data_IF_580265013901
#
_entry.id   IF_580265013901
#
_cell.length_a   1.000
_cell.length_b   1.000
_cell.length_c   1.000
_cell.angle_alpha   90.00
_cell.angle_beta   90.00
_cell.angle_gamma   90.00
#
_symmetry.space_group_name_H-M   'P 1'
#
loop_
_entity.id
_entity.type
_entity.pdbx_description
1 polymer ?
#
# COMPACT_ATOMS: atom_id res chain seq x y z
N UNK A 1 19.25 -14.38 13.22
CA UNK A 1 18.63 -14.20 14.41
C UNK A 1 17.49 -13.43 14.80
N UNK A 2 16.39 -13.55 14.88
CA UNK A 2 15.42 -12.85 15.17
C UNK A 2 14.21 -14.11 15.98
N UNK A 3 14.97 -14.52 17.05
CA UNK A 3 14.06 -14.74 18.14
C UNK A 3 13.92 -13.16 19.45
N UNK A 4 13.00 -13.02 19.08
CA UNK A 4 13.35 -12.11 20.38
C UNK A 4 13.15 -12.26 21.90
N UNK A 5 14.24 -13.47 22.19
CA UNK A 5 14.33 -13.84 23.54
C UNK A 5 14.56 -12.32 24.42
N UNK A 6 13.68 -12.42 25.11
CA UNK A 6 14.01 -11.64 26.85
C UNK A 6 14.51 -12.86 27.71
N UNK A 7 15.73 -12.69 27.49
CA UNK A 7 16.50 -13.37 29.09
C UNK A 7 16.28 -13.31 30.07
N UNK A 8 15.28 -14.13 30.75
CA UNK A 8 14.63 -14.39 31.97
C UNK A 8 16.27 -14.48 32.49
N UNK A 9 16.49 -13.98 33.61
CA UNK A 9 17.35 -14.61 34.61
C UNK A 9 17.44 -16.11 34.99
N UNK A 10 16.15 -16.88 34.58
CA UNK A 10 15.66 -18.12 35.50
C UNK A 10 16.04 -19.43 34.17
N UNK A 11 16.18 -18.78 32.75
CA UNK A 11 16.55 -19.38 31.57
C UNK A 11 15.22 -20.05 31.06
N UNK A 12 14.03 -19.38 31.17
CA UNK A 12 12.95 -19.80 30.66
C UNK A 12 12.52 -18.78 29.41
N UNK A 13 12.65 -19.16 28.23
CA UNK A 13 12.36 -18.37 26.91
C UNK A 13 10.57 -17.88 27.22
N UNK A 14 10.59 -16.76 27.68
CA UNK A 14 8.41 -16.07 27.73
C UNK A 14 8.56 -16.70 26.08
N UNK A 15 7.71 -17.18 25.12
CA UNK A 15 7.52 -17.75 24.52
C UNK A 15 5.89 -16.35 24.80
N UNK A 16 5.97 -15.31 24.28
CA UNK A 16 4.54 -14.60 24.01
C UNK A 16 3.95 -15.08 23.03
N UNK A 17 2.31 -15.27 23.41
CA UNK A 17 1.09 -15.25 22.07
C UNK A 17 1.95 -14.74 21.09
N UNK A 18 2.20 -15.60 19.51
CA UNK A 18 1.70 -15.13 18.68
C UNK A 18 0.58 -14.81 17.72
N UNK A 19 0.18 -13.65 17.62
CA UNK A 19 -0.83 -13.63 16.63
C UNK A 19 -0.43 -13.60 15.40
N UNK A 20 -1.28 -13.67 14.37
CA UNK A 20 -1.23 -14.39 13.05
C UNK A 20 -0.70 -12.86 12.08
N UNK A 21 -1.05 -11.68 12.95
CA UNK A 21 -0.61 -10.60 12.40
C UNK A 21 0.55 -10.24 12.74
N UNK A 22 1.84 -10.98 13.65
CA UNK A 22 3.04 -11.38 13.86
C UNK A 22 3.88 -11.81 12.53
N UNK A 23 4.41 -10.64 11.71
CA UNK A 23 5.96 -11.32 11.25
C UNK A 23 6.67 -11.86 11.17
N UNK A 24 6.75 -13.38 10.73
CA UNK A 24 7.88 -14.23 10.37
C UNK A 24 8.98 -13.98 9.86
N UNK A 25 9.88 -14.44 10.66
CA UNK A 25 11.39 -14.45 10.01
C UNK A 25 12.21 -14.71 8.52
N UNK A 26 11.08 -16.19 8.29
CA UNK A 26 10.84 -16.41 6.97
C UNK A 26 10.22 -16.23 6.35
N UNK A 27 8.87 -15.32 6.25
CA UNK A 27 8.18 -14.74 5.90
C UNK A 27 8.63 -14.07 4.38
N UNK A 28 8.33 -14.37 3.14
CA UNK A 28 8.47 -13.14 2.17
C UNK A 28 7.33 -12.04 1.87
N UNK A 29 6.04 -11.92 1.93
CA UNK A 29 5.23 -11.11 1.92
C UNK A 29 4.13 -10.88 3.25
N UNK A 30 3.56 -10.35 3.48
CA UNK A 30 2.36 -9.62 3.65
C UNK A 30 1.27 -11.07 3.42
N UNK A 31 0.27 -12.00 4.63
CA UNK A 31 -0.43 -13.07 4.56
C UNK A 31 -1.80 -12.16 4.49
N UNK A 32 -2.26 -12.84 3.92
CA UNK A 32 -4.25 -12.75 3.36
C UNK A 32 -4.31 -11.47 4.32
N UNK A 33 -4.62 -12.35 6.04
CA UNK A 33 -4.67 -11.53 7.33
C UNK A 33 -4.15 -10.57 7.22
N UNK A 34 -2.48 -10.58 7.03
CA UNK A 34 -1.88 -9.16 7.56
C UNK A 34 -2.23 -8.06 6.69
N UNK A 35 -2.57 -8.21 5.13
CA UNK A 35 -3.28 -7.41 4.16
C UNK A 35 -4.57 -6.75 4.65
N UNK A 36 -5.81 -7.93 4.91
CA UNK A 36 -6.63 -7.13 5.64
C UNK A 36 -6.67 -6.89 6.92
N UNK A 37 -5.73 -6.67 7.27
CA UNK A 37 -5.61 -5.77 8.56
C UNK A 37 -4.92 -4.40 8.28
N UNK A 38 -3.75 -4.50 7.24
CA UNK A 38 -3.33 -3.23 6.80
C UNK A 38 -4.13 -1.95 5.62
N UNK A 39 -5.23 -3.03 5.60
CA UNK A 39 -6.54 -2.25 4.28
C UNK A 39 -7.31 -1.33 5.60
N UNK A 40 -7.51 -1.77 7.12
CA UNK A 40 -8.60 -1.24 8.28
C UNK A 40 -6.97 -0.51 8.68
N UNK A 41 -5.77 0.04 8.12
CA UNK A 41 -4.92 0.73 8.65
C UNK A 41 -5.12 2.04 7.70
N UNK A 42 -5.82 1.99 6.39
CA UNK A 42 -5.58 2.58 5.59
C UNK A 42 -4.72 2.33 4.41
N UNK A 43 -4.32 1.32 4.08
CA UNK A 43 -3.39 1.06 3.01
C UNK A 43 -4.26 0.17 2.01
N UNK A 44 -5.87 0.16 1.91
CA UNK A 44 -6.12 -0.56 0.72
C UNK A 44 -6.29 -0.15 -0.58
N UNK A 45 -5.61 1.40 -0.62
CA UNK A 45 -5.68 2.10 -2.39
C UNK A 45 -3.97 1.81 -2.54
N UNK A 46 -3.03 1.13 -1.37
CA UNK A 46 -1.32 0.93 -2.11
C UNK A 46 -1.78 -0.71 -3.03
N UNK A 47 -0.84 -0.64 -4.12
CA UNK A 47 -0.55 -1.12 -4.87
C UNK A 47 0.53 -2.18 -4.23
N UNK A 48 0.23 -3.70 -5.08
CA UNK A 48 0.83 -4.30 -4.32
C UNK A 48 2.49 -4.66 -4.46
N UNK A 49 2.76 -3.57 -5.04
CA UNK A 49 4.86 -3.53 -5.69
C UNK A 49 4.70 -2.59 -4.20
N UNK A 50 3.70 -1.20 -3.86
CA UNK A 50 4.05 -0.82 -2.82
C UNK A 50 3.81 -1.22 -1.31
N UNK A 51 2.76 -2.35 -1.67
CA UNK A 51 2.88 -3.10 -0.08
C UNK A 51 4.03 -4.15 -0.17
N UNK A 52 5.03 -4.64 -1.10
CA UNK A 52 5.83 -5.55 -1.07
C UNK A 52 6.87 -4.61 -0.77
N UNK A 53 7.42 -2.97 -1.03
CA UNK A 53 8.34 -2.17 -0.63
C UNK A 53 7.87 -1.72 1.21
N UNK A 54 7.16 -2.03 1.60
CA UNK A 54 6.06 -1.75 2.74
C UNK A 54 6.99 -3.00 3.67
N UNK A 55 6.30 -3.99 3.37
CA UNK A 55 7.27 -5.62 3.72
C UNK A 55 8.83 -5.62 3.87
N UNK A 56 9.45 -5.15 2.68
CA UNK A 56 10.95 -5.24 2.96
C UNK A 56 11.05 -4.05 4.12
N UNK A 57 10.85 -3.28 4.10
CA UNK A 57 10.96 -2.19 4.99
C UNK A 57 10.58 -2.18 6.38
N UNK A 58 9.71 -3.21 7.04
CA UNK A 58 9.12 -3.31 7.84
C UNK A 58 9.92 -4.66 8.61
N UNK A 59 10.55 -5.34 7.71
CA UNK A 59 11.19 -6.84 7.97
C UNK A 59 12.83 -5.76 8.23
N UNK A 60 13.29 -5.12 7.32
CA UNK A 60 15.02 -4.89 7.29
C UNK A 60 15.16 -3.65 9.05
N UNK A 61 13.61 -3.42 9.46
CA UNK A 61 14.12 -2.27 10.67
C UNK A 61 13.50 -2.56 11.67
N UNK A 62 13.10 -4.05 11.18
CA UNK A 62 12.10 -4.79 12.38
C UNK A 62 11.31 -4.06 13.24
N UNK A 63 10.62 -3.32 12.14
CA UNK A 63 9.61 -2.63 13.40
C UNK A 63 7.96 -3.11 12.65
N UNK A 64 6.70 -3.27 13.36
CA UNK A 64 5.72 -3.81 13.48
C UNK A 64 4.79 -2.53 13.11
N UNK A 65 3.95 -2.87 11.70
CA UNK A 65 2.93 -2.03 11.36
C UNK A 65 1.62 -2.00 11.91
N UNK A 66 1.40 -3.32 12.88
CA UNK A 66 -0.08 -3.34 13.60
C UNK A 66 0.60 -2.55 15.22
N UNK A 67 1.65 -2.57 15.29
CA UNK A 67 2.27 -1.85 16.46
C UNK A 67 2.40 -0.77 16.21
N UNK A 68 1.87 0.27 15.52
CA UNK A 68 2.18 1.93 14.95
C UNK A 68 3.41 2.19 14.70
N UNK A 69 4.25 1.05 14.73
CA UNK A 69 5.97 1.67 14.93
C UNK A 69 6.03 1.95 13.24
N UNK A 70 5.75 1.58 12.23
CA UNK A 70 6.10 2.04 10.72
C UNK A 70 4.81 2.00 10.24
N UNK A 71 4.18 3.03 9.45
CA UNK A 71 3.12 3.57 8.72
C UNK A 71 3.43 3.35 6.93
N UNK A 72 2.59 3.00 6.69
CA UNK A 72 2.22 3.59 4.76
C UNK A 72 1.20 4.39 4.93
N UNK A 73 1.46 5.74 4.28
CA UNK A 73 0.68 6.57 4.01
C UNK A 73 0.61 7.22 2.95
N UNK A 74 -0.40 6.91 1.91
CA UNK A 74 -1.06 7.01 0.87
C UNK A 74 -1.18 8.52 0.53
N UNK A 75 -0.88 10.05 -0.43
CA UNK A 75 -0.83 11.09 0.08
C UNK A 75 -1.07 11.58 -1.95
N UNK A 76 -2.49 12.34 -1.86
CA UNK A 76 -2.47 12.65 -2.85
C UNK A 76 -1.42 13.76 -3.40
N UNK A 77 -0.42 13.45 -4.87
CA UNK A 77 0.90 14.44 -4.95
C UNK A 77 0.41 14.83 -6.49
N UNK A 78 0.24 16.36 -6.59
CA UNK A 78 0.18 16.63 -8.22
C UNK A 78 2.09 16.20 -9.00
N UNK A 79 1.92 15.09 -10.03
CA UNK A 79 3.02 14.83 -10.79
C UNK A 79 3.00 15.73 -12.07
N UNK A 80 4.06 16.14 -12.49
CA UNK A 80 4.05 16.62 -14.11
C UNK A 80 4.31 15.54 -15.06
N UNK A 81 4.30 14.93 -15.87
CA UNK A 81 3.74 14.01 -16.85
C UNK A 81 4.11 14.83 -17.66
N UNK A 82 5.14 13.91 -18.87
CA UNK A 82 5.09 14.30 -20.15
C UNK A 82 4.08 13.79 -21.15
N UNK A 83 2.91 14.60 -21.58
CA UNK A 83 2.29 13.83 -22.52
C UNK A 83 2.82 13.87 -24.35
N UNK A 84 3.36 13.26 -24.89
CA UNK A 84 3.97 13.13 -26.24
C UNK A 84 2.77 13.06 -27.16
N UNK A 85 1.58 13.21 -26.80
CA UNK A 85 0.51 13.50 -28.03
C UNK A 85 0.22 14.84 -27.74
N UNK A 86 0.04 15.46 -26.57
CA UNK A 86 -0.09 16.97 -26.63
C UNK A 86 1.30 17.86 -26.47
N UNK A 87 2.60 17.57 -26.25
CA UNK A 87 3.88 17.91 -26.67
C UNK A 87 4.04 18.93 -25.69
N UNK A 88 3.15 18.60 -23.93
CA UNK A 88 3.55 19.14 -22.78
C UNK A 88 3.39 18.24 -21.71
N UNK A 89 3.76 19.50 -21.11
CA UNK A 89 3.62 18.55 -18.86
C UNK A 89 2.76 18.58 -18.81
N UNK A 90 1.95 18.01 -18.75
CA UNK A 90 0.21 17.98 -17.98
C UNK A 90 0.64 17.78 -16.56
N UNK A 91 -0.41 18.44 -15.59
CA UNK A 91 -0.63 18.22 -14.11
C UNK A 91 -1.48 16.65 -14.23
N UNK A 92 -0.92 15.96 -12.95
CA UNK A 92 -1.80 15.01 -12.84
C UNK A 92 -1.84 14.18 -11.47
N UNK A 93 -2.81 14.22 -10.85
CA UNK A 93 -2.89 14.12 -9.58
C UNK A 93 -2.95 12.15 -9.57
N UNK A 94 -1.61 11.82 -8.45
CA UNK A 94 -1.15 10.78 -8.00
C UNK A 94 -1.53 10.38 -7.20
N UNK A 95 -2.06 9.52 -6.28
CA UNK A 95 -1.67 8.71 -4.74
C UNK A 95 -0.43 8.13 -4.62
N UNK A 96 0.59 8.60 -4.25
CA UNK A 96 2.04 8.61 -3.61
C UNK A 96 1.94 7.87 -2.31
N UNK A 97 2.07 6.74 -2.67
CA UNK A 97 2.63 5.96 -0.91
C UNK A 97 4.11 6.28 -0.23
N UNK A 98 3.86 6.68 0.82
CA UNK A 98 4.88 7.30 1.59
C UNK A 98 5.51 6.39 2.94
N UNK A 99 6.40 6.03 3.07
CA UNK A 99 6.67 4.77 4.40
C UNK A 99 7.17 6.14 5.42
N UNK A 100 7.02 5.61 6.61
CA UNK A 100 7.27 6.57 7.41
C UNK A 100 7.30 6.12 8.73
N UNK A 101 8.29 6.56 9.63
CA UNK A 101 8.52 5.61 11.22
C UNK A 101 8.11 6.44 11.97
N UNK A 102 6.98 5.79 13.07
CA UNK A 102 6.84 6.73 14.33
C UNK A 102 7.54 6.99 15.21
N UNK A 103 7.47 7.70 16.00
CA UNK A 103 8.33 7.92 17.38
C UNK A 103 8.96 6.86 18.15
N UNK A 104 7.57 5.81 18.10
CA UNK A 104 7.66 4.56 18.81
C UNK A 104 8.97 3.58 18.17
N UNK A 105 8.71 3.49 16.65
CA UNK A 105 10.09 2.95 16.26
C UNK A 105 11.18 3.26 16.22
N UNK A 106 11.45 4.71 16.81
CA UNK A 106 12.60 5.19 16.88
C UNK A 106 13.25 4.44 18.38
N UNK A 107 12.53 4.84 19.23
CA UNK A 107 12.30 4.31 20.73
C UNK A 107 13.00 3.33 20.61
N UNK A 108 12.34 2.14 19.87
CA UNK A 108 12.26 0.77 20.26
C UNK A 108 14.00 0.55 19.15
N UNK A 109 14.11 1.12 18.03
CA UNK A 109 15.46 1.06 17.63
C UNK A 109 16.68 1.01 18.63
N UNK A 110 16.50 2.57 18.77
CA UNK A 110 17.26 2.60 20.08
C UNK A 110 17.79 1.55 21.32
N UNK A 111 16.68 1.53 21.79
CA UNK A 111 16.67 0.71 22.71
C UNK A 111 17.61 -0.92 22.22
N UNK A 112 16.38 -1.60 21.56
CA UNK A 112 17.45 -2.21 20.64
C UNK A 112 18.81 -2.15 20.43
N UNK A 113 19.63 -1.33 19.73
CA UNK A 113 20.59 -1.56 19.94
C UNK A 113 21.34 -1.37 21.07
N UNK A 114 21.11 -0.23 22.09
CA UNK A 114 21.37 -0.18 23.52
C UNK A 114 21.75 -1.20 23.95
N UNK A 115 20.77 -2.34 24.28
CA UNK A 115 20.66 -3.63 24.71
C UNK A 115 21.76 -4.59 24.27
N UNK A 116 21.66 -4.72 22.68
CA UNK A 116 22.35 -5.32 22.23
C UNK A 116 24.19 -5.16 22.09
N UNK A 117 24.41 -3.88 22.13
CA UNK A 117 25.56 -3.34 22.62
C UNK A 117 26.17 -3.36 24.28
N UNK A 118 25.24 -3.48 24.74
CA UNK A 118 25.48 -2.77 26.16
C UNK A 118 26.13 -1.38 26.22
N UNK A 119 25.50 -0.33 25.62
CA UNK A 119 25.47 0.83 25.76
C UNK A 119 24.68 1.01 27.03
N UNK A 120 24.87 2.58 27.37
CA UNK A 120 24.27 3.16 28.49
C UNK A 120 23.87 3.82 27.71
N UNK A 121 22.21 3.78 28.14
CA UNK A 121 21.42 5.11 26.95
C UNK A 121 20.74 5.95 28.57
N UNK A 122 20.78 7.22 28.29
CA UNK A 122 20.02 8.34 29.14
C UNK A 122 19.26 9.11 28.14
N UNK A 123 18.51 9.90 28.51
CA UNK A 123 16.97 10.81 28.08
C UNK A 123 16.75 11.49 28.61
N UNK A 124 17.01 12.86 27.92
CA UNK A 124 16.72 14.22 28.47
C UNK A 124 15.60 15.17 27.78
N UNK A 125 14.43 15.50 28.74
CA UNK A 125 12.97 16.05 27.80
C UNK A 125 12.21 15.30 27.34
N UNK A 126 10.95 15.46 26.38
CA UNK A 126 10.87 17.05 25.87
C UNK A 126 11.20 18.51 26.92
N UNK A 127 11.68 19.18 25.92
CA UNK A 127 11.60 20.82 26.99
C UNK A 127 11.25 21.78 26.21
N UNK A 128 10.53 22.29 25.99
CA UNK A 128 10.03 23.61 25.13
C UNK A 128 10.39 24.99 25.71
N UNK A 129 10.10 25.82 24.29
CA UNK A 129 10.61 27.39 24.80
C UNK A 129 9.30 28.37 24.50
N UNK A 130 9.43 28.81 25.27
CA UNK A 130 8.28 30.08 25.51
C UNK A 130 8.13 31.10 24.53
N UNK A 131 9.25 31.53 24.12
CA UNK A 131 9.85 32.79 23.70
C UNK A 131 10.47 33.25 24.21
N UNK A 132 11.05 33.52 25.36
CA UNK A 132 11.59 33.57 26.37
C UNK A 132 12.83 33.03 27.26
N UNK A 133 12.20 31.71 27.26
CA UNK A 133 13.01 30.23 27.88
C UNK A 133 12.55 29.56 28.10
N UNK A 134 13.55 28.43 28.67
CA UNK A 134 13.20 26.79 28.43
C UNK A 134 12.26 26.28 29.62
N UNK A 135 10.90 25.44 29.34
CA UNK A 135 10.07 25.08 30.59
C UNK A 135 10.02 23.72 30.45
N UNK A 136 10.05 23.19 31.20
CA UNK A 136 9.62 21.47 31.37
C UNK A 136 8.23 21.18 31.30
N UNK A 137 7.53 22.06 30.93
CA UNK A 137 5.95 21.62 30.75
C UNK A 137 5.23 22.74 29.75
N UNK A 138 4.94 22.27 28.97
CA UNK A 138 3.40 23.33 27.83
C UNK A 138 2.32 23.32 28.35
N UNK A 139 2.03 24.55 28.89
CA UNK A 139 0.53 24.65 29.48
C UNK A 139 -0.72 25.73 28.60
N UNK A 140 0.45 26.40 27.54
CA UNK A 140 -0.62 27.25 26.98
C UNK A 140 -1.52 26.26 25.96
N UNK A 141 -2.80 26.44 25.73
CA UNK A 141 -3.63 25.74 24.87
C UNK A 141 -3.91 26.56 23.63
N UNK A 142 -3.40 27.95 23.57
CA UNK A 142 -4.09 29.04 22.64
C UNK A 142 -2.51 28.89 21.74
N UNK A 143 -1.09 29.11 22.29
CA UNK A 143 0.16 29.24 20.98
C UNK A 143 1.11 27.88 21.42
N UNK A 144 1.38 27.76 19.87
CA UNK A 144 2.39 26.70 20.09
C UNK A 144 3.51 27.09 20.54
N UNK A 145 4.56 25.86 21.22
CA UNK A 145 5.86 26.53 21.88
C UNK A 145 6.69 27.00 20.59
N UNK A 146 7.67 28.07 21.02
CA UNK A 146 8.55 28.83 19.85
C UNK A 146 9.78 27.65 19.22
N UNK A 147 9.87 26.61 20.08
CA UNK A 147 11.07 25.51 20.15
C UNK A 147 10.81 24.14 20.90
N UNK A 148 11.24 22.64 20.24
CA UNK A 148 11.44 21.83 21.75
C UNK A 148 12.62 21.50 21.44
N UNK A 149 13.58 21.01 22.48
CA UNK A 149 14.26 20.23 22.52
C UNK A 149 14.42 18.49 23.42
N UNK A 150 15.56 17.74 22.67
CA UNK A 150 15.20 16.31 23.38
C UNK A 150 16.66 16.25 23.17
N UNK A 151 17.56 15.64 24.48
CA UNK A 151 19.10 15.02 24.22
C UNK A 151 18.76 13.83 24.36
N UNK A 152 19.53 13.00 23.87
CA UNK A 152 19.98 11.50 24.33
C UNK A 152 21.60 11.23 24.85
N UNK A 153 21.50 10.50 25.95
CA UNK A 153 22.85 10.67 26.08
C UNK A 153 23.37 8.63 26.00
N UNK A 154 24.54 8.53 24.73
CA UNK A 154 25.00 7.26 24.37
C UNK A 154 26.52 7.05 25.11
N UNK A 155 26.87 6.37 25.96
CA UNK A 155 28.31 6.16 26.70
C UNK A 155 28.70 7.12 26.95
N UNK A 156 28.21 7.87 27.37
CA UNK A 156 28.34 9.65 28.03
C UNK A 156 28.81 10.64 27.08
N UNK A 157 28.33 10.59 25.74
CA UNK A 157 28.26 11.09 25.11
C UNK A 157 26.60 11.71 24.73
N UNK A 158 26.12 13.06 24.43
CA UNK A 158 25.15 13.87 24.97
C UNK A 158 24.75 14.59 23.55
N UNK A 159 23.43 13.70 22.50
CA UNK A 159 23.11 14.41 21.19
C UNK A 159 21.80 15.06 21.35
N UNK A 160 21.81 16.31 21.45
CA UNK A 160 20.77 17.15 21.53
C UNK A 160 20.20 17.56 20.59
N UNK A 161 18.82 17.58 20.42
CA UNK A 161 18.32 18.62 18.95
C UNK A 161 17.23 19.15 19.43
N UNK A 162 16.91 20.78 18.18
CA UNK A 162 16.44 21.15 18.88
C UNK A 162 15.29 21.55 17.54
N UNK A 163 13.78 21.62 17.66
CA UNK A 163 13.02 21.35 16.70
C UNK A 163 12.10 22.63 16.75
N UNK A 164 12.06 23.66 15.48
CA UNK A 164 11.72 25.39 15.83
C UNK A 164 10.36 24.94 15.24
N UNK A 165 9.44 25.77 15.83
CA UNK A 165 7.90 25.66 15.23
C UNK A 165 7.69 25.68 13.74
N UNK A 166 8.36 27.25 13.68
CA UNK A 166 8.16 27.79 12.07
C UNK A 166 8.79 26.84 11.37
N UNK A 167 9.66 26.17 11.70
CA UNK A 167 10.46 25.19 10.36
C UNK A 167 9.67 23.93 10.28
N UNK A 168 9.43 23.32 11.60
CA UNK A 168 8.81 22.06 10.98
C UNK A 168 7.10 21.95 10.99
N UNK A 169 6.57 23.09 11.57
CA UNK A 169 4.62 23.01 11.56
C UNK A 169 4.18 22.44 9.94
N UNK A 170 3.63 21.60 10.28
CA UNK A 170 3.07 20.96 8.88
C UNK A 170 1.50 21.82 8.12
N UNK A 171 1.91 22.48 7.86
CA UNK A 171 0.46 23.34 7.44
C UNK A 171 0.13 22.58 5.66
N UNK A 172 -1.56 22.84 5.07
CA UNK A 172 -1.95 23.27 4.21
C UNK A 172 -2.28 24.51 3.68
N UNK A 173 -2.36 24.64 2.75
CA UNK A 173 -2.57 26.03 2.08
C UNK A 173 -4.27 26.19 1.70
N UNK A 174 -4.81 27.55 2.59
CA UNK A 174 -6.10 27.87 2.64
C UNK A 174 -6.16 29.29 1.56
N UNK A 175 -7.50 30.10 1.43
CA UNK A 175 -7.64 31.05 1.13
C UNK A 175 -6.69 32.31 1.76
N UNK A 176 -6.78 31.95 3.16
CA UNK A 176 -6.17 32.59 3.89
C UNK A 176 -4.51 32.71 4.44
N UNK A 177 -3.98 32.40 3.73
CA UNK A 177 -2.60 31.74 3.57
C UNK A 177 -2.21 30.06 4.19
N UNK A 178 -0.92 29.80 4.37
CA UNK A 178 -0.58 28.46 5.24
C UNK A 178 -1.50 28.38 6.55
N UNK A 179 -2.13 26.93 6.81
CA UNK A 179 -2.87 26.95 8.23
C UNK A 179 -2.14 25.26 8.50
N UNK A 180 -1.59 25.59 9.65
CA UNK A 180 -1.81 24.27 10.59
C UNK A 180 -2.70 22.60 10.00
N UNK A 181 -2.13 22.16 10.04
CA UNK A 181 -2.62 20.56 9.65
C UNK A 181 -3.86 20.03 10.70
N UNK A 182 -4.45 19.55 11.09
CA UNK A 182 -5.35 18.52 12.00
C UNK A 182 -4.73 18.59 13.00
N UNK A 183 -3.60 17.64 13.10
CA UNK A 183 -2.77 17.26 14.18
C UNK A 183 -1.77 18.79 14.93
N UNK A 184 -1.48 19.03 14.40
CA UNK A 184 -0.47 20.47 14.26
C UNK A 184 -1.19 21.56 15.22
N UNK A 185 -1.98 21.12 14.62
CA UNK A 185 -3.85 22.22 15.73
C UNK A 185 -4.22 21.76 16.95
N UNK A 186 -4.45 20.79 16.79
CA UNK A 186 -4.93 20.26 17.76
C UNK A 186 -3.43 20.03 19.17
N UNK A 187 -2.33 19.34 18.76
CA UNK A 187 -1.38 19.01 19.60
C UNK A 187 -0.05 19.57 19.38
N UNK A 188 0.26 20.90 19.20
CA UNK A 188 1.29 21.75 18.72
C UNK A 188 2.59 21.05 19.68
N UNK A 189 2.66 21.41 21.07
CA UNK A 189 3.66 20.85 21.62
C UNK A 189 4.11 19.34 21.63
N UNK A 190 2.91 18.65 21.23
CA UNK A 190 3.45 17.16 22.11
C UNK A 190 4.27 16.24 20.12
N UNK A 191 3.60 17.03 19.18
CA UNK A 191 4.21 16.89 17.74
C UNK A 191 5.63 18.05 17.57
N UNK A 192 5.95 19.16 17.97
CA UNK A 192 7.04 19.50 18.10
C UNK A 192 8.30 18.67 18.88
N UNK A 193 7.80 17.82 20.04
CA UNK A 193 8.29 17.65 21.16
C UNK A 193 8.97 16.07 20.33
N UNK A 194 7.98 15.50 19.44
CA UNK A 194 8.10 14.01 18.69
C UNK A 194 9.44 14.45 17.61
N UNK A 195 9.09 15.33 16.97
CA UNK A 195 10.13 15.95 16.41
C UNK A 195 11.77 16.37 16.73
N UNK A 196 12.00 17.09 18.04
CA UNK A 196 12.83 17.28 18.49
C UNK A 196 13.54 15.63 18.82
N UNK A 197 12.95 14.77 19.57
CA UNK A 197 13.25 13.25 19.97
C UNK A 197 13.75 12.71 18.55
N UNK A 198 12.66 12.72 17.80
CA UNK A 198 13.30 11.80 15.94
C UNK A 198 14.65 12.38 15.87
N UNK A 199 14.64 13.53 15.90
CA UNK A 199 16.16 14.50 15.85
C UNK A 199 17.54 13.84 16.26
N UNK A 200 16.74 13.56 17.73
CA UNK A 200 17.81 13.12 18.51
C UNK A 200 18.48 12.00 18.49
N UNK A 201 17.23 11.00 18.22
CA UNK A 201 17.62 9.49 17.66
C UNK A 201 18.73 9.30 16.85
N UNK A 202 18.44 9.93 15.31
CA UNK A 202 18.97 10.10 14.38
C UNK A 202 20.66 10.79 14.01
N UNK A 203 20.36 11.43 15.09
CA UNK A 203 22.04 12.26 15.89
C UNK A 203 22.56 10.83 16.15
N UNK A 204 22.39 10.40 17.63
CA UNK A 204 22.90 9.27 18.26
C UNK A 204 23.28 7.90 18.03
N UNK A 205 22.55 7.91 16.56
CA UNK A 205 22.30 6.75 16.03
C UNK A 205 21.93 6.65 14.43
N UNK A 206 22.84 7.47 13.85
CA UNK A 206 22.97 7.30 12.60
C UNK A 206 22.98 6.56 11.70
N UNK A 207 23.52 5.31 12.05
CA UNK A 207 23.72 4.11 10.87
C UNK A 207 22.37 3.58 11.27
N UNK A 208 21.17 3.86 11.82
CA UNK A 208 20.29 2.69 12.17
C UNK A 208 19.22 3.50 11.47
N UNK A 209 19.07 4.78 11.52
CA UNK A 209 17.85 5.88 11.37
C UNK A 209 18.41 6.65 10.18
N UNK A 210 19.46 5.76 9.56
CA UNK A 210 19.91 6.71 7.69
C UNK A 210 18.81 5.97 7.30
N UNK A 211 17.87 6.60 6.10
CA UNK A 211 17.13 6.86 5.13
C UNK A 211 15.90 6.73 5.45
N UNK A 212 15.44 6.61 7.09
CA UNK A 212 13.70 6.45 7.19
C UNK A 212 13.30 7.99 7.32
N UNK A 213 12.34 8.09 7.07
CA UNK A 213 11.05 9.27 6.62
C UNK A 213 10.92 9.37 7.88
N UNK A 214 10.55 10.61 9.20
CA UNK A 214 10.11 10.36 10.21
C UNK A 214 8.34 11.36 10.04
N UNK A 215 7.40 10.30 10.76
CA UNK A 215 5.72 10.70 10.57
C UNK A 215 5.81 12.57 10.79
N UNK A 216 6.24 12.73 11.42
CA UNK A 216 6.26 14.23 12.06
C UNK A 216 6.59 15.20 11.38
N UNK A 217 8.14 15.28 10.81
CA UNK A 217 8.88 16.00 10.02
C UNK A 217 8.95 15.92 8.46
N UNK A 218 7.39 14.74 8.16
CA UNK A 218 8.02 14.83 6.37
C UNK A 218 6.97 15.90 6.00
N UNK A 219 7.44 17.31 6.03
CA UNK A 219 6.85 18.57 4.88
C UNK A 219 7.33 17.75 4.18
N UNK A 220 6.98 17.11 2.88
CA UNK A 220 6.98 17.45 1.52
C UNK A 220 7.82 16.50 0.99
N UNK A 221 9.03 15.61 2.31
CA UNK A 221 9.70 14.39 1.64
C UNK A 221 8.85 13.69 0.99
N UNK A 222 8.33 13.62 -0.31
CA UNK A 222 7.90 12.73 -1.26
C UNK A 222 9.28 12.86 -1.98
N UNK A 223 10.50 12.16 -2.20
CA UNK A 223 11.28 11.91 -2.99
C UNK A 223 10.89 12.56 -4.05
N UNK A 224 10.95 13.50 -4.30
CA UNK A 224 10.81 14.08 -6.07
C UNK A 224 12.38 13.53 -6.73
N UNK A 225 12.50 12.23 -7.30
CA UNK A 225 13.86 12.34 -7.85
C UNK A 225 13.52 13.38 -8.89
N UNK A 226 14.22 14.82 -8.65
CA UNK A 226 14.21 15.60 -9.54
C UNK A 226 15.17 14.93 -10.73
N UNK A 227 14.21 14.83 -12.17
CA UNK A 227 14.99 14.30 -12.94
C UNK A 227 15.44 15.62 -13.65
N UNK A 228 16.95 15.32 -13.31
CA UNK A 228 17.50 16.36 -14.51
C UNK A 228 17.27 16.26 -15.85
N UNK A 229 16.42 17.16 -16.56
CA UNK A 229 15.82 17.25 -17.41
C UNK A 229 17.39 17.33 -18.88
N UNK A 230 18.45 16.07 -18.34
CA UNK A 230 18.97 16.69 -20.05
C UNK A 230 18.71 16.02 -21.61
N UNK A 231 18.22 17.77 -22.23
CA UNK A 231 17.38 17.29 -23.34
C UNK A 231 18.12 16.00 -24.49
N UNK A 232 17.17 15.02 -24.98
CA UNK A 232 17.90 13.87 -25.31
C UNK A 232 18.07 14.07 -26.92
N UNK A 233 19.69 13.98 -26.84
CA UNK A 233 20.89 13.64 -27.78
C UNK A 233 20.29 12.13 -27.89
N UNK A 234 20.31 12.00 -29.48
CA UNK A 234 19.62 10.92 -29.85
C UNK A 234 20.96 9.60 -29.70
N UNK A 235 20.13 8.46 -29.52
CA UNK A 235 20.68 7.18 -29.84
C UNK A 235 22.30 6.50 -28.46
N UNK A 236 21.29 5.55 -27.65
CA UNK A 236 22.25 4.29 -27.42
C UNK A 236 21.71 3.88 -25.93
N UNK A 237 21.40 2.39 -26.34
CA UNK A 237 21.27 1.55 -25.08
C UNK A 237 21.10 1.62 -23.66
N UNK A 238 19.77 0.80 -23.39
CA UNK A 238 19.52 1.16 -21.79
C UNK A 238 20.44 0.03 -21.27
N UNK A 239 21.16 0.42 -19.94
CA UNK A 239 21.38 -0.03 -18.60
C UNK A 239 21.13 0.32 -17.29
N UNK A 240 19.58 0.10 -17.33
CA UNK A 240 19.62 0.17 -16.04
C UNK A 240 18.65 -0.84 -14.49
N UNK A 241 17.87 -1.94 -15.73
CA UNK A 241 17.72 -3.22 -15.44
C UNK A 241 17.68 -4.49 -15.81
N UNK A 242 18.33 -4.17 -17.04
CA UNK A 242 19.31 -5.68 -16.98
C UNK A 242 20.31 -5.81 -16.44
N UNK A 243 20.57 -5.40 -15.42
CA UNK A 243 22.29 -5.64 -14.93
C UNK A 243 21.31 -6.48 -13.67
N UNK A 244 20.66 -6.33 -13.11
CA UNK A 244 19.72 -7.00 -11.52
C UNK A 244 19.45 -8.24 -12.34
N UNK A 245 18.69 -8.34 -13.71
CA UNK A 245 18.44 -9.71 -13.74
C UNK A 245 19.61 -10.47 -14.20
N UNK A 246 20.70 -10.00 -14.99
CA UNK A 246 21.88 -10.33 -15.04
C UNK A 246 22.83 -11.08 -13.94
N UNK A 247 22.57 -10.57 -12.82
CA UNK A 247 23.15 -11.15 -11.64
C UNK A 247 22.42 -11.58 -10.96
N UNK A 248 20.81 -12.22 -10.85
CA UNK A 248 20.55 -13.57 -10.19
C UNK A 248 20.32 -14.57 -10.94
N UNK A 249 20.84 -14.51 -11.86
CA UNK A 249 21.11 -15.90 -12.92
C UNK A 249 20.27 -16.74 -13.35
N UNK A 250 18.85 -16.12 -14.36
CA UNK A 250 18.04 -16.58 -14.87
C UNK A 250 18.19 -16.32 -16.42
N UNK A 251 18.54 -17.68 -16.89
CA UNK A 251 19.36 -17.73 -18.80
C UNK A 251 17.99 -18.54 -19.27
N UNK A 252 17.27 -18.10 -20.15
CA UNK A 252 16.53 -18.83 -21.22
C UNK A 252 16.36 -18.01 -22.48
N UNK A 253 16.20 -18.62 -23.44
CA UNK A 253 16.70 -18.35 -24.32
C UNK A 253 15.60 -17.99 -25.97
N UNK A 254 15.38 -17.43 -27.07
CA UNK A 254 15.21 -17.67 -27.93
C UNK A 254 14.00 -17.77 -28.08
N UNK A 255 12.85 -17.35 -29.46
CA UNK A 255 12.58 -17.18 -30.70
C UNK A 255 10.70 -17.69 -30.72
N UNK A 256 9.80 -17.33 -31.44
CA UNK A 256 10.22 -16.88 -32.97
C UNK A 256 8.72 -15.39 -32.99
N UNK A 257 9.03 -14.36 -33.57
CA UNK A 257 7.75 -13.96 -34.20
C UNK A 257 7.60 -14.37 -35.35
N UNK A 258 6.09 -14.07 -35.45
CA UNK A 258 5.83 -13.41 -37.21
C UNK A 258 4.02 -12.71 -36.99
N UNK A 259 4.32 -11.67 -37.54
CA UNK A 259 2.84 -10.57 -37.81
C UNK A 259 3.55 -10.89 -39.42
N UNK A 260 2.41 -10.69 -40.15
CA UNK A 260 1.00 -10.38 -40.68
C UNK A 260 0.29 -10.42 -41.52
N UNK A 261 -1.40 -11.07 -41.93
CA UNK A 261 -1.63 -10.79 -43.14
C UNK A 261 -3.15 -10.58 -43.31
N UNK A 262 -2.88 -9.92 -43.81
CA UNK A 262 -4.18 -8.91 -44.57
C UNK A 262 -5.50 -9.53 -45.45
N UNK A 263 -6.55 -8.94 -44.69
CA UNK A 263 -8.19 -8.79 -45.30
C UNK A 263 -9.05 -9.61 -45.72
N UNK A 264 -10.44 -9.32 -45.61
CA UNK A 264 -11.38 -8.24 -46.23
C UNK A 264 -12.07 -8.37 -45.10
N UNK A 265 -12.52 -6.83 -45.30
CA UNK A 265 -13.93 -5.94 -45.28
C UNK A 265 -15.17 -6.84 -45.61
N UNK A 266 -15.98 -7.01 -44.71
CA UNK A 266 -17.59 -7.49 -45.22
C UNK A 266 -18.61 -6.51 -44.29
N UNK A 267 -19.21 -5.34 -44.96
CA UNK A 267 -20.72 -4.08 -44.78
C UNK A 267 -21.57 -5.31 -44.87
N UNK A 268 -22.85 -5.50 -43.58
CA UNK A 268 -24.01 -5.39 -43.56
C UNK A 268 -24.41 -4.33 -42.88
N UNK A 269 -25.50 -3.66 -43.49
CA UNK A 269 -26.22 -3.07 -42.95
C UNK A 269 -27.31 -3.11 -41.94
N UNK A 270 -28.21 -2.00 -40.96
CA UNK A 270 -29.63 -1.80 -40.80
C UNK A 270 -30.16 -2.44 -39.72
N UNK A 271 -30.88 -1.53 -38.76
CA UNK A 271 -31.60 -1.87 -37.87
C UNK A 271 -31.90 -1.07 -36.44
N UNK A 272 -32.55 0.44 -37.49
CA UNK A 272 -33.21 1.30 -36.39
C UNK A 272 -34.27 0.40 -36.04
N UNK A 273 -34.43 0.85 -34.51
CA UNK A 273 -36.02 1.27 -33.94
C UNK A 273 -35.81 2.26 -32.54
N UNK A 274 -36.25 3.37 -32.84
CA UNK A 274 -36.53 4.11 -32.26
C UNK A 274 -37.73 4.05 -31.06
N UNK A 275 -37.61 4.27 -29.27
CA UNK A 275 -38.87 5.19 -28.93
C UNK A 275 -38.54 5.42 -27.41
N UNK A 276 -38.56 6.46 -27.07
CA UNK A 276 -38.69 6.88 -25.52
C UNK A 276 -40.15 7.16 -25.50
N UNK A 277 -41.08 8.17 -24.53
CA UNK A 277 -41.19 7.52 -23.68
C UNK A 277 -42.57 7.75 -22.95
N UNK A 278 -43.30 7.06 -21.51
CA UNK A 278 -44.18 7.69 -21.15
C UNK A 278 -44.40 7.37 -19.24
N UNK A 279 -44.49 8.31 -18.40
CA UNK A 279 -45.42 8.54 -17.74
C UNK A 279 -45.74 7.66 -16.57
N UNK A 280 -45.99 7.91 -15.29
CA UNK A 280 -46.38 7.58 -14.37
C UNK A 280 -48.09 7.88 -13.55
N UNK A 281 -48.37 7.11 -12.80
CA UNK A 281 -48.53 7.67 -11.33
C UNK A 281 -48.41 6.80 -10.29
N UNK A 282 -48.50 8.03 -8.87
CA UNK A 282 -48.14 7.91 -7.84
C UNK A 282 -48.92 6.95 -6.69
N UNK A 283 -48.26 6.77 -5.50
CA UNK A 283 -49.18 6.04 -4.47
C UNK A 283 -48.13 6.51 -3.51
N UNK A 284 -48.01 7.34 -2.21
CA UNK A 284 -47.14 7.12 -1.35
C UNK A 284 -47.07 6.35 -0.17
N UNK A 285 -45.97 5.79 0.55
CA UNK A 285 -46.10 5.71 2.00
C UNK A 285 -44.68 6.11 2.48
N UNK A 286 -44.36 6.31 3.36
CA UNK A 286 -43.00 6.49 4.23
C UNK A 286 -42.01 5.31 4.53
N UNK A 287 -40.82 5.35 4.42
CA UNK A 287 -39.96 4.90 5.24
C UNK A 287 -38.28 5.61 4.56
N UNK A 288 -37.25 6.61 5.20
CA UNK A 288 -35.88 6.40 4.53
C UNK A 288 -35.40 4.75 5.09
N UNK A 289 -34.87 4.73 3.57
CA UNK A 289 -33.86 3.74 3.38
C UNK A 289 -33.57 3.87 2.31
N UNK A 290 -32.10 4.17 2.00
CA UNK A 290 -31.72 4.51 0.45
C UNK A 290 -31.70 3.20 -0.12
N UNK A 291 -32.04 3.14 -1.69
CA UNK A 291 -31.97 1.91 -2.17
C UNK A 291 -30.52 1.88 -2.78
N UNK A 292 -30.27 0.94 -2.01
CA UNK A 292 -28.99 0.08 -2.90
C UNK A 292 -28.84 0.03 -4.20
N UNK A 293 -27.93 0.91 -4.85
CA UNK A 293 -28.08 0.66 -6.55
C UNK A 293 -27.94 -0.81 -7.15
N UNK A 294 -29.10 -0.89 -7.82
CA UNK A 294 -29.18 -2.24 -8.33
C UNK A 294 -28.21 -2.79 -9.09
N UNK A 295 -27.41 -3.98 -9.05
CA UNK A 295 -26.39 -4.66 -9.62
C UNK A 295 -26.77 -4.20 -11.00
N UNK A 296 -25.43 -3.59 -11.17
CA UNK A 296 -25.00 -3.44 -12.80
C UNK A 296 -24.78 -5.19 -13.48
N UNK A 297 -25.84 -5.20 -14.87
CA UNK A 297 -25.48 -6.52 -15.66
C UNK A 297 -23.74 -6.38 -16.26
N UNK A 298 -23.09 -7.25 -16.48
CA UNK A 298 -22.07 -6.92 -16.67
C UNK A 298 -21.88 -6.81 -18.54
N UNK A 299 -20.77 -6.05 -18.75
CA UNK A 299 -20.68 -5.58 -20.26
C UNK A 299 -20.62 -6.59 -21.40
N UNK A 300 -20.23 -6.78 -22.50
CA UNK A 300 -19.98 -7.83 -23.26
C UNK A 300 -18.59 -8.20 -23.62
N UNK A 301 -17.83 -6.99 -23.13
CA UNK A 301 -15.90 -7.52 -23.10
C UNK A 301 -15.86 -8.27 -21.71
N UNK A 302 -16.27 -7.96 -20.35
CA UNK A 302 -16.25 -8.58 -19.31
C UNK A 302 -16.69 -10.29 -19.46
N UNK A 303 -17.86 -9.89 -20.32
CA UNK A 303 -18.19 -11.88 -20.21
C UNK A 303 -16.96 -12.65 -21.23
N UNK A 304 -16.72 -11.54 -22.57
CA UNK A 304 -15.68 -12.21 -23.17
C UNK A 304 -14.81 -12.66 -22.46
N UNK A 305 -14.16 -11.55 -22.01
CA UNK A 305 -13.06 -12.06 -20.81
C UNK A 305 -12.80 -13.40 -19.98
N UNK A 306 -14.05 -13.29 -19.33
CA UNK A 306 -14.18 -14.53 -18.37
C UNK A 306 -13.99 -15.61 -19.31
N UNK A 307 -14.89 -15.56 -20.20
CA UNK A 307 -15.18 -17.11 -21.43
C UNK A 307 -14.05 -17.03 -21.85
N UNK A 308 -13.02 -16.40 -22.53
CA UNK A 308 -11.54 -16.67 -23.01
C UNK A 308 -10.80 -17.32 -21.78
N UNK A 309 -10.66 -16.97 -20.56
CA UNK A 309 -9.98 -17.80 -19.13
C UNK A 309 -10.71 -19.33 -19.19
N UNK A 310 -11.52 -19.25 -18.98
CA UNK A 310 -12.33 -20.37 -18.58
C UNK A 310 -12.29 -21.50 -19.98
N UNK A 311 -12.21 -20.99 -21.09
CA UNK A 311 -11.65 -21.72 -22.68
C UNK A 311 -10.22 -22.28 -22.15
N UNK A 312 -9.42 -21.32 -22.16
CA UNK A 312 -7.85 -21.69 -21.68
C UNK A 312 -7.73 -22.62 -20.94
N UNK A 313 -8.43 -22.44 -19.70
CA UNK A 313 -8.67 -23.33 -18.75
C UNK A 313 -9.08 -24.92 -18.57
N UNK A 314 -9.39 -25.11 -20.24
CA UNK A 314 -9.90 -26.20 -20.44
C UNK A 314 -11.51 -26.32 -20.41
N UNK A 315 -11.80 -25.51 -20.12
CA UNK A 315 -13.75 -25.92 -20.20
C UNK A 315 -14.37 -25.23 -22.04
N UNK A 316 -14.73 -26.13 -22.20
CA UNK A 316 -15.71 -25.68 -23.68
C UNK A 316 -17.28 -24.43 -23.14
N UNK A 317 -17.27 -24.09 -24.10
CA UNK A 317 -19.20 -23.70 -23.90
C UNK A 317 -19.71 -24.64 -23.61
N UNK A 318 -19.77 -25.70 -23.82
CA UNK A 318 -21.04 -26.96 -23.77
C UNK A 318 -20.84 -27.18 -22.05
N UNK A 319 -19.72 -27.06 -21.57
CA UNK A 319 -19.41 -27.65 -20.04
C UNK A 319 -19.82 -26.40 -18.86
N UNK A 320 -21.21 -26.42 -18.95
CA UNK A 320 -22.26 -25.55 -18.42
C UNK A 320 -21.66 -25.85 -16.34
N UNK A 321 -21.91 -26.41 -16.58
CA UNK A 321 -21.56 -27.43 -15.06
C UNK A 321 -20.04 -26.88 -14.62
N UNK A 322 -19.40 -27.39 -15.56
CA UNK A 322 -18.12 -27.15 -14.94
C UNK A 322 -17.59 -25.73 -14.84
N UNK A 323 -18.26 -24.76 -15.77
CA UNK A 323 -17.99 -23.52 -15.45
C UNK A 323 -18.70 -22.46 -14.52
N UNK A 324 -19.81 -23.25 -14.13
CA UNK A 324 -20.90 -22.58 -13.23
C UNK A 324 -19.90 -23.13 -11.74
N UNK A 325 -19.16 -24.20 -11.30
CA UNK A 325 -18.54 -24.58 -10.32
C UNK A 325 -17.35 -23.68 -9.95
N UNK A 326 -16.82 -23.17 -11.72
CA UNK A 326 -15.69 -22.46 -11.08
C UNK A 326 -16.03 -21.05 -10.80
N UNK A 327 -17.17 -20.73 -11.18
CA UNK A 327 -17.31 -19.13 -11.06
C UNK A 327 -17.87 -19.59 -9.69
N UNK A 328 -18.82 -20.40 -8.95
CA UNK A 328 -19.20 -20.22 -7.84
C UNK A 328 -17.79 -20.69 -6.84
N UNK A 329 -17.05 -21.16 -7.39
CA UNK A 329 -15.49 -21.03 -6.26
C UNK A 329 -15.22 -19.85 -5.73
N UNK A 330 -14.92 -18.48 -6.74
CA UNK A 330 -14.38 -17.34 -6.43
C UNK A 330 -15.62 -16.73 -6.06
N UNK A 331 -16.83 -17.23 -5.75
CA UNK A 331 -17.73 -16.30 -5.24
C UNK A 331 -18.67 -17.07 -4.36
N UNK A 332 -18.03 -17.16 -2.68
CA UNK A 332 -18.54 -17.99 -2.01
C UNK A 332 -19.86 -18.01 -1.59
N UNK A 333 -19.78 -16.10 -1.40
CA UNK A 333 -20.66 -15.47 -0.71
C UNK A 333 -22.14 -14.96 -1.62
N UNK A 334 -22.44 -15.67 -2.47
CA UNK A 334 -23.52 -15.53 -3.85
C UNK A 334 -24.71 -16.04 -2.78
N UNK A 335 -25.89 -15.33 -2.74
CA UNK A 335 -27.10 -15.26 -2.02
C UNK A 335 -27.87 -16.22 -2.85
N UNK A 336 -27.85 -16.21 -4.23
CA UNK A 336 -28.31 -17.54 -5.25
C UNK A 336 -27.04 -17.83 -6.25
N UNK A 337 -26.56 -18.84 -6.18
CA UNK A 337 -25.55 -19.37 -7.44
C UNK A 337 -25.84 -19.66 -8.12
N UNK A 338 -27.37 -19.90 -8.97
CA UNK A 338 -27.44 -20.14 -10.11
C UNK A 338 -28.18 -18.24 -10.89
N UNK A 339 -28.70 -17.53 -10.04
CA UNK A 339 -28.78 -16.14 -10.52
C UNK A 339 -27.42 -15.65 -11.64
N UNK A 340 -28.06 -14.86 -12.74
CA UNK A 340 -26.77 -14.24 -13.40
C UNK A 340 -25.30 -13.18 -12.43
N UNK A 341 -24.27 -13.62 -13.45
CA UNK A 341 -23.32 -12.52 -12.47
C UNK A 341 -23.67 -11.20 -13.14
N UNK A 342 -23.05 -10.18 -12.19
CA UNK A 342 -22.97 -8.64 -12.02
C UNK A 342 -21.87 -8.11 -12.85
N UNK A 343 -21.54 -7.25 -13.15
CA UNK A 343 -20.45 -6.78 -13.62
C UNK A 343 -19.34 -7.05 -12.35
N UNK A 344 -19.57 -6.32 -11.13
CA UNK A 344 -18.54 -5.77 -10.48
C UNK A 344 -17.57 -7.88 -9.98
N UNK A 345 -19.33 -8.92 -9.89
CA UNK A 345 -18.72 -10.33 -9.78
C UNK A 345 -18.03 -11.23 -11.31
N UNK A 346 -18.36 -10.49 -12.62
CA UNK A 346 -17.33 -11.20 -13.54
C UNK A 346 -16.15 -10.59 -13.52
N UNK A 347 -16.21 -9.43 -13.32
CA UNK A 347 -14.62 -8.45 -13.08
C UNK A 347 -13.56 -9.45 -11.98
N UNK A 348 -14.30 -9.90 -10.73
CA UNK A 348 -13.83 -10.32 -10.16
C UNK A 348 -13.36 -11.75 -10.24
N UNK A 349 -14.17 -12.17 -10.77
CA UNK A 349 -13.62 -14.19 -11.54
C UNK A 349 -12.63 -13.86 -12.82
N UNK A 350 -13.05 -12.81 -13.39
CA UNK A 350 -11.48 -12.54 -14.64
C UNK A 350 -10.73 -12.41 -13.74
N UNK A 351 -10.29 -11.51 -12.77
CA UNK A 351 -9.11 -10.80 -12.31
C UNK A 351 -8.12 -11.78 -11.48
N UNK A 352 -9.26 -12.93 -10.66
CA UNK A 352 -8.28 -13.60 -10.39
C UNK A 352 -8.08 -14.76 -11.46
N UNK A 353 -8.57 -15.25 -12.11
CA UNK A 353 -7.86 -16.03 -13.04
C UNK A 353 -7.15 -15.43 -13.81
N UNK A 354 -6.93 -14.50 -14.14
CA UNK A 354 -6.02 -13.37 -15.22
C UNK A 354 -4.80 -13.59 -14.29
N UNK A 355 -4.68 -13.29 -12.94
CA UNK A 355 -3.58 -13.79 -12.20
C UNK A 355 -2.82 -14.66 -11.90
N UNK A 356 -3.74 -15.86 -12.15
CA UNK A 356 -3.09 -17.13 -11.87
C UNK A 356 -2.37 -17.37 -13.63
N UNK A 357 -3.06 -17.20 -14.52
CA UNK A 357 -2.09 -16.96 -15.70
C UNK A 357 -0.66 -16.34 -15.52
N UNK A 358 -1.19 -15.46 -15.22
CA UNK A 358 -0.02 -14.03 -15.00
C UNK A 358 1.42 -14.61 -14.18
N UNK A 359 0.82 -15.11 -13.31
CA UNK A 359 2.05 -15.56 -12.10
C UNK A 359 2.44 -16.82 -12.11
N UNK A 360 1.53 -17.59 -12.24
CA UNK A 360 2.07 -19.67 -12.37
C UNK A 360 1.94 -19.81 -13.62
N UNK A 361 1.95 -19.29 -15.03
CA UNK A 361 1.53 -20.07 -15.90
C UNK A 361 0.03 -20.19 -16.78
N UNK A 362 -0.12 -20.99 -17.58
CA UNK A 362 -1.38 -21.27 -17.92
C UNK A 362 -1.42 -22.47 -17.67
N UNK A 363 -0.59 -23.16 -17.32
CA UNK A 363 -0.60 -24.97 -16.99
C UNK A 363 -1.20 -24.65 -15.47
N UNK A 364 -0.61 -24.44 -14.68
CA UNK A 364 -1.82 -23.68 -13.10
C UNK A 364 -3.12 -23.26 -13.03
N UNK A 365 -3.32 -22.36 -14.46
CA UNK A 365 -4.78 -22.40 -14.42
C UNK A 365 -5.80 -23.71 -14.65
N UNK A 366 -4.98 -24.22 -15.59
CA UNK A 366 -5.89 -25.61 -16.14
C UNK A 366 -5.70 -26.53 -14.44
N UNK A 367 -5.07 -26.46 -13.74
CA UNK A 367 -4.71 -27.60 -12.72
C UNK A 367 -5.90 -26.87 -11.93
N UNK A 368 -5.20 -25.45 -11.59
CA UNK A 368 -6.45 -24.92 -10.68
C UNK A 368 -7.94 -25.52 -10.62
N UNK A 369 -8.50 -24.74 -12.03
CA UNK A 369 -9.20 -25.34 -12.57
C UNK A 369 -10.13 -26.89 -12.40
N UNK A 370 -9.14 -27.68 -12.69
CA UNK A 370 -9.26 -29.17 -12.97
C UNK A 370 -9.67 -29.93 -11.05
N UNK A 371 -8.49 -29.32 -10.43
CA UNK A 371 -8.86 -29.17 -9.07
C UNK A 371 -9.98 -29.11 -8.20
N UNK A 372 -10.82 -27.54 -8.71
CA UNK A 372 -12.15 -26.97 -8.27
C UNK A 372 -12.90 -28.06 -8.54
N UNK A 373 -13.03 -28.44 -9.81
CA UNK A 373 -14.22 -29.49 -10.44
C UNK A 373 -14.01 -30.70 -9.74
N UNK A 374 -12.61 -31.72 -9.42
CA UNK A 374 -12.28 -32.54 -8.41
C UNK A 374 -12.86 -32.43 -7.11
N UNK A 375 -12.56 -31.18 -6.67
CA UNK A 375 -13.32 -31.10 -5.36
C UNK A 375 -14.48 -30.94 -4.85
N UNK A 376 -15.65 -30.61 -6.38
CA UNK A 376 -17.04 -30.76 -6.07
C UNK A 376 -17.39 -31.37 -6.01
N UNK A 377 -16.91 -32.18 -7.07
CA UNK A 377 -17.36 -33.55 -7.30
C UNK A 377 -17.09 -35.15 -6.02
N UNK A 378 -15.98 -34.54 -5.14
CA UNK A 378 -15.96 -35.00 -3.89
C UNK A 378 -17.00 -34.98 -2.94
N UNK A 379 -17.43 -33.20 -2.97
CA UNK A 379 -18.48 -33.11 -2.18
C UNK A 379 -19.70 -33.33 -2.34
N UNK A 380 -19.91 -33.67 -3.46
CA UNK A 380 -21.58 -34.08 -3.71
C UNK A 380 -21.87 -35.75 -3.69
N UNK A 381 -20.62 -36.40 -3.69
CA UNK A 381 -20.55 -37.97 -2.78
C UNK A 381 -20.92 -37.91 -1.32
N UNK A 382 -20.84 -37.32 -0.93
CA UNK A 382 -20.97 -37.70 0.21
C UNK A 382 -22.58 -37.08 0.99
#
# INVERSE_FOLDING_TARGET
MSSTEIATTTGAVATQPTSDLAIQPNQTEFTSVQRAALAQLGIEEATDEDVQVFFHQAKRTGLDPFARQIYMIGRRTKVKEWDPNQRKQIEKWVMKQTIQIGIDGYRLGGRRIASALGIKLEKDGPHWHDGNGWVDVWLDPARPPAAARYSITRDGETFTATAMYSEYVQTYNTQQGPQPNSMWSKMPANQLAKCAEAAAWRQAFPDQFSGVIFEDAAQHTVIDADVIEEEPKTKQGSRGTAGLAAALGVDESTADEPEPQDGPVGTIESGLISAEPSETPEDEADSSHEPRPEPKKPTQKQIHALNALLSQAGLTKAEKKGRQIVVSSFLPNREDPAAALTADETEHVTTQLSALVENQGEQALIDTVEALIQQHDQQGAE
#
